data_IF_962774107876
#
_entry.id   IF_962774107876
#
_cell.length_a   1.000
_cell.length_b   1.000
_cell.length_c   1.000
_cell.angle_alpha   90.00
_cell.angle_beta   90.00
_cell.angle_gamma   90.00
#
_symmetry.space_group_name_H-M   'P 1'
#
loop_
_entity.id
_entity.type
_entity.pdbx_description
1 polymer ?
#
# COMPACT_ATOMS: atom_id res chain seq x y z
N UNK A 1 -10.57 14.95 -28.88
CA UNK A 1 -10.15 13.81 -28.25
C UNK A 1 -10.13 12.73 -28.15
N UNK A 2 -8.38 12.06 -28.44
CA UNK A 2 -8.05 10.51 -29.04
C UNK A 2 -8.62 9.71 -27.95
N UNK A 3 -9.26 8.59 -27.75
CA UNK A 3 -9.39 7.58 -27.02
C UNK A 3 -8.32 6.40 -27.63
N UNK A 4 -7.53 6.18 -26.66
CA UNK A 4 -6.49 4.93 -26.75
C UNK A 4 -7.07 3.40 -26.20
N UNK A 5 -7.65 2.93 -27.23
CA UNK A 5 -8.45 1.84 -26.63
C UNK A 5 -7.24 1.00 -26.75
N UNK A 6 -6.89 -0.25 -25.50
CA UNK A 6 -6.17 -1.12 -25.53
C UNK A 6 -6.50 -1.75 -26.39
N UNK A 7 -5.92 -2.09 -27.83
CA UNK A 7 -6.49 -3.17 -28.67
C UNK A 7 -5.44 -4.40 -28.53
N UNK A 8 -6.04 -5.49 -27.52
CA UNK A 8 -5.78 -6.49 -27.67
C UNK A 8 -5.42 -7.38 -28.19
N UNK A 9 -4.64 -8.08 -28.79
CA UNK A 9 -4.08 -9.10 -29.54
C UNK A 9 -4.36 -10.18 -29.29
N UNK A 10 -5.50 -10.57 -28.73
CA UNK A 10 -6.11 -11.94 -28.11
C UNK A 10 -6.00 -13.14 -29.68
N UNK A 11 -5.33 -14.17 -29.17
CA UNK A 11 -5.32 -15.25 -30.36
C UNK A 11 -4.37 -15.28 -31.72
N UNK A 12 -3.25 -14.19 -32.07
CA UNK A 12 -2.55 -14.50 -33.05
C UNK A 12 -1.38 -15.24 -32.84
N UNK A 13 -0.64 -15.67 -31.36
CA UNK A 13 0.46 -15.94 -31.55
C UNK A 13 0.37 -17.29 -29.87
N UNK A 14 -0.84 -17.42 -30.00
CA UNK A 14 -0.69 -18.71 -28.77
C UNK A 14 -1.16 -20.12 -29.31
N UNK A 15 -0.74 -20.85 -29.31
CA UNK A 15 -0.79 -22.12 -29.58
C UNK A 15 -1.77 -22.91 -29.09
N UNK A 16 -2.58 -23.31 -29.43
CA UNK A 16 -3.74 -23.76 -28.68
C UNK A 16 -3.30 -25.27 -28.12
N UNK A 17 -2.26 -25.56 -28.67
CA UNK A 17 -1.04 -27.26 -27.65
C UNK A 17 -0.76 -26.74 -26.31
N UNK A 18 0.02 -25.37 -26.18
CA UNK A 18 0.64 -24.52 -25.70
C UNK A 18 -0.50 -23.97 -24.16
N UNK A 19 -1.68 -24.25 -24.78
CA UNK A 19 -2.45 -23.52 -24.22
C UNK A 19 -3.10 -24.71 -22.94
N UNK A 20 -3.67 -25.94 -23.32
CA UNK A 20 -3.94 -26.86 -23.01
C UNK A 20 -3.00 -27.90 -22.24
N UNK A 21 -1.98 -27.84 -22.63
CA UNK A 21 -0.47 -27.87 -22.07
C UNK A 21 -0.49 -27.39 -20.37
N UNK A 22 -0.66 -25.83 -20.63
CA UNK A 22 -0.74 -25.48 -19.41
C UNK A 22 -2.06 -25.73 -18.28
N UNK A 23 -3.37 -25.86 -18.62
CA UNK A 23 -4.13 -26.33 -18.68
C UNK A 23 -4.06 -27.92 -17.56
N UNK A 24 -3.62 -28.86 -18.85
CA UNK A 24 -3.18 -30.12 -18.19
C UNK A 24 -2.37 -30.37 -17.21
N UNK A 25 -0.95 -29.02 -16.94
CA UNK A 25 0.25 -29.31 -16.03
C UNK A 25 -0.47 -28.71 -14.50
N UNK A 26 -1.71 -27.76 -14.66
CA UNK A 26 -2.03 -27.46 -13.90
C UNK A 26 -3.33 -28.34 -12.70
N UNK A 27 -4.07 -29.35 -13.67
CA UNK A 27 -4.93 -30.23 -13.12
C UNK A 27 -4.32 -31.52 -12.23
N UNK A 28 -2.89 -31.74 -12.09
CA UNK A 28 -2.20 -32.84 -11.67
C UNK A 28 -1.68 -32.18 -9.91
N UNK A 29 -1.88 -31.37 -10.57
CA UNK A 29 -1.09 -30.66 -8.71
C UNK A 29 -1.87 -30.17 -7.34
N UNK A 30 -2.92 -31.14 -7.51
CA UNK A 30 -4.10 -31.34 -6.50
C UNK A 30 -3.68 -31.99 -5.49
N UNK A 31 -2.90 -32.03 -4.85
CA UNK A 31 -2.21 -32.65 -3.48
C UNK A 31 -3.45 -31.51 -2.36
N UNK A 32 -3.61 -32.47 -1.28
CA UNK A 32 -4.02 -31.86 0.00
C UNK A 32 -3.50 -30.46 0.30
N UNK A 33 -4.12 -29.29 -0.42
CA UNK A 33 -3.97 -28.01 0.45
C UNK A 33 -4.39 -28.16 2.03
N UNK A 34 -3.60 -28.03 2.78
CA UNK A 34 -3.36 -28.00 4.12
C UNK A 34 -4.28 -26.34 4.22
N UNK A 35 -5.21 -26.19 4.86
CA UNK A 35 -6.15 -25.07 5.35
C UNK A 35 -5.17 -23.83 6.18
N UNK A 36 -4.16 -23.85 5.28
CA UNK A 36 -3.12 -22.81 6.05
C UNK A 36 -2.88 -21.83 4.78
N UNK A 37 -4.42 -21.40 3.88
CA UNK A 37 -3.95 -20.92 3.28
C UNK A 37 -3.97 -19.34 3.67
N UNK A 38 -2.85 -19.01 3.48
CA UNK A 38 -2.76 -17.57 4.73
C UNK A 38 -3.53 -16.43 4.01
N UNK A 39 -4.19 -16.00 4.71
CA UNK A 39 -5.16 -14.92 4.38
C UNK A 39 -4.00 -13.81 4.09
N UNK A 40 -3.36 -13.80 2.86
CA UNK A 40 -2.78 -13.13 1.98
C UNK A 40 -3.30 -11.38 2.27
N UNK A 41 -4.43 -11.68 2.08
CA UNK A 41 -5.47 -10.28 1.94
C UNK A 41 -5.42 -9.86 3.62
N UNK A 42 -5.67 -10.69 4.62
CA UNK A 42 -5.76 -9.95 5.83
C UNK A 42 -4.12 -9.88 6.14
N UNK A 43 -3.59 -9.95 5.71
CA UNK A 43 -2.00 -9.65 6.08
C UNK A 43 -1.34 -8.25 5.27
N UNK A 44 -2.01 -8.22 4.04
CA UNK A 44 -2.17 -7.01 2.99
C UNK A 44 -2.81 -5.84 4.14
N UNK A 45 -4.03 -5.83 4.65
CA UNK A 45 -4.82 -5.10 5.07
C UNK A 45 -4.60 -4.59 6.50
N UNK A 46 -3.65 -6.04 7.27
CA UNK A 46 -2.55 -5.51 8.72
C UNK A 46 -1.72 -4.48 8.22
N UNK A 47 -1.08 -4.74 7.40
CA UNK A 47 0.48 -4.21 6.77
C UNK A 47 -0.26 -2.76 6.39
N UNK A 48 -1.55 -2.57 5.66
CA UNK A 48 -1.45 -1.37 5.65
C UNK A 48 -2.34 -0.23 6.61
N UNK A 49 -3.40 -1.23 7.86
CA UNK A 49 -3.55 -0.70 9.13
C UNK A 49 -2.30 -0.17 9.90
N UNK A 50 -0.97 -0.91 9.97
CA UNK A 50 0.02 -0.46 10.50
C UNK A 50 0.52 0.67 10.33
N UNK A 51 0.59 0.90 8.50
CA UNK A 51 1.36 2.03 7.87
C UNK A 51 0.41 3.40 8.44
N UNK A 52 -0.58 3.13 9.08
CA UNK A 52 -2.09 4.13 9.32
C UNK A 52 -1.74 4.83 10.65
N UNK A 53 -1.47 3.56 11.46
CA UNK A 53 -0.99 3.83 13.03
C UNK A 53 0.23 4.37 13.06
N UNK A 54 1.08 4.32 12.34
CA UNK A 54 2.74 4.86 12.17
C UNK A 54 2.33 5.79 11.90
N UNK A 55 1.87 6.48 11.04
CA UNK A 55 1.34 7.92 10.47
C UNK A 55 0.99 9.02 11.93
N UNK A 56 -0.25 8.44 12.55
CA UNK A 56 -0.78 9.04 13.82
C UNK A 56 0.17 9.04 14.32
N UNK A 57 1.18 7.65 14.89
CA UNK A 57 2.03 8.55 16.07
C UNK A 57 3.34 9.06 15.89
N UNK A 58 3.50 8.85 14.06
CA UNK A 58 4.87 9.97 13.74
C UNK A 58 4.40 11.58 13.65
N UNK A 59 3.15 11.63 13.72
CA UNK A 59 2.50 13.30 13.53
C UNK A 59 2.21 13.93 14.83
N UNK A 60 2.03 12.50 16.17
CA UNK A 60 1.95 13.07 17.26
C UNK A 60 3.40 13.36 18.13
N UNK A 61 4.52 12.97 17.50
CA UNK A 61 6.16 12.96 18.08
C UNK A 61 6.28 14.26 16.89
N UNK A 62 6.19 14.75 16.04
CA UNK A 62 6.32 15.94 15.23
C UNK A 62 5.80 16.93 16.07
N UNK A 63 4.38 16.99 16.62
CA UNK A 63 3.58 17.68 17.25
C UNK A 63 4.83 18.23 18.93
N UNK A 64 5.14 17.29 19.06
CA UNK A 64 5.76 17.28 20.78
C UNK A 64 7.41 18.06 20.44
N UNK A 65 8.03 17.59 19.45
CA UNK A 65 9.13 17.83 18.80
C UNK A 65 9.23 19.24 18.63
N UNK A 66 7.86 19.87 18.07
CA UNK A 66 7.89 21.36 16.88
C UNK A 66 7.16 22.11 18.95
N UNK A 67 7.13 21.40 19.81
CA UNK A 67 6.50 22.38 20.99
C UNK A 67 7.60 22.52 22.03
N UNK A 68 8.48 22.09 21.99
CA UNK A 68 10.03 21.80 22.53
C UNK A 68 10.91 22.81 21.97
N UNK A 69 10.44 22.55 20.62
CA UNK A 69 11.30 23.88 19.47
C UNK A 69 10.59 25.41 19.72
N UNK A 70 9.77 25.20 19.98
CA UNK A 70 8.83 26.61 20.34
C UNK A 70 9.26 26.99 21.80
N UNK A 71 9.82 25.91 22.51
CA UNK A 71 9.80 26.57 24.29
C UNK A 71 11.43 27.10 24.21
N UNK A 72 12.17 26.61 22.95
CA UNK A 72 13.29 26.87 22.53
C UNK A 72 13.74 28.14 22.01
N UNK A 73 12.49 28.87 21.49
CA UNK A 73 12.40 29.93 21.37
C UNK A 73 12.49 29.57 19.29
N UNK A 74 12.38 28.87 19.12
CA UNK A 74 13.18 28.08 17.40
C UNK A 74 12.00 28.36 16.64
N UNK A 75 10.79 29.26 16.90
CA UNK A 75 9.61 29.03 15.98
C UNK A 75 9.58 28.69 14.55
N UNK A 76 10.42 28.97 14.07
CA UNK A 76 10.96 28.92 12.16
C UNK A 76 11.02 27.63 12.21
N UNK A 77 11.52 27.06 13.03
CA UNK A 77 11.72 25.34 12.60
C UNK A 77 10.66 24.46 13.16
N UNK A 78 10.07 24.98 14.52
CA UNK A 78 8.99 24.60 15.32
C UNK A 78 7.49 24.92 14.17
N UNK A 79 7.40 25.65 13.66
CA UNK A 79 6.15 26.16 12.26
C UNK A 79 6.57 24.77 10.98
N UNK A 80 7.94 24.43 10.91
CA UNK A 80 8.25 23.76 9.52
C UNK A 80 7.84 21.99 10.19
N UNK A 81 8.15 21.64 11.43
CA UNK A 81 7.80 20.37 11.62
C UNK A 81 6.42 20.23 12.17
N UNK A 82 5.57 21.26 12.55
CA UNK A 82 4.24 20.83 12.51
C UNK A 82 3.77 20.52 10.91
N UNK A 83 4.08 21.82 10.06
CA UNK A 83 3.64 21.17 8.91
C UNK A 83 3.86 20.02 8.07
N UNK A 84 4.93 19.91 8.31
CA UNK A 84 5.64 18.21 7.96
C UNK A 84 4.14 16.90 8.80
N UNK A 85 3.85 17.61 10.17
CA UNK A 85 2.53 16.61 10.53
C UNK A 85 1.39 16.65 10.51
N UNK A 86 0.92 17.94 9.52
CA UNK A 86 -0.48 18.29 8.68
C UNK A 86 -0.39 17.64 7.57
N UNK A 87 0.80 17.50 7.06
CA UNK A 87 1.04 16.80 5.84
C UNK A 87 0.94 15.26 5.81
N UNK A 88 1.04 14.70 6.79
CA UNK A 88 1.28 13.40 7.07
C UNK A 88 -0.39 13.08 7.78
N UNK A 89 -0.31 13.55 8.43
CA UNK A 89 -2.29 13.51 9.01
C UNK A 89 -3.06 14.69 8.40
N UNK A 90 -3.91 14.85 7.03
CA UNK A 90 -4.98 15.74 7.28
C UNK A 90 -6.11 15.83 7.69
N UNK A 91 -6.33 14.52 8.22
CA UNK A 91 -7.36 14.64 8.96
C UNK A 91 -7.72 14.90 10.63
N UNK A 92 -6.43 15.32 11.02
CA UNK A 92 -6.36 16.29 12.59
C UNK A 92 -6.14 17.43 12.09
N UNK A 93 -7.12 17.95 10.93
CA UNK A 93 -7.26 19.62 11.15
C UNK A 93 -8.20 20.25 11.55
N UNK A 94 -9.36 19.22 11.84
CA UNK A 94 -10.68 19.74 12.04
C UNK A 94 -10.98 19.52 13.72
#
# INVERSE_FOLDING_TARGET
MASFGWKRKIGEKVSKVTSQQFEAQAADEQGPVDNSEVDWLQEAKRKKGLLLEDCVAQSKHLKNEGAILAENGRYQEALHKWDEALQLTPEDAT
#
